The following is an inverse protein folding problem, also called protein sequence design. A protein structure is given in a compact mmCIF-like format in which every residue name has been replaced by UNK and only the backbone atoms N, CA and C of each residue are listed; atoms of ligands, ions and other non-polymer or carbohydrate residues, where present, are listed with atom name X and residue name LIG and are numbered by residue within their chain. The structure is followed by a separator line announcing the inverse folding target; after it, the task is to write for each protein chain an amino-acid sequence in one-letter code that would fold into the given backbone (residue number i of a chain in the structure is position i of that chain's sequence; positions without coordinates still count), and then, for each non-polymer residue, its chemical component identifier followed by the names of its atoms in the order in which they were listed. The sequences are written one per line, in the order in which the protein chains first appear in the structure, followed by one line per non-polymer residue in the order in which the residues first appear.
data_IF_334073073481
#
_entry.id   IF_334073073481
#
_cell.length_a   1.000
_cell.length_b   1.000
_cell.length_c   1.000
_cell.angle_alpha   90.00
_cell.angle_beta   90.00
_cell.angle_gamma   90.00
#
_symmetry.space_group_name_H-M   'P 1'
#
loop_
_entity.id
_entity.type
_entity.pdbx_description
1 polymer ?
#
# COMPACT_ATOMS: atom_id res chain seq x y z
N UNK A 1 12.65 1.68 -33.31
CA UNK A 1 12.17 0.97 -33.37
C UNK A 1 11.53 0.98 -32.13
N UNK A 2 10.09 0.54 -31.65
CA UNK A 2 9.68 0.80 -30.37
C UNK A 2 9.81 -0.38 -29.84
N UNK A 3 11.15 -0.42 -29.13
CA UNK A 3 10.85 -2.10 -28.67
C UNK A 3 9.62 -2.38 -27.45
N UNK A 4 8.76 -3.60 -28.03
CA UNK A 4 7.65 -3.37 -26.88
C UNK A 4 8.11 -4.15 -25.57
N UNK A 5 7.69 -3.75 -24.76
CA UNK A 5 7.77 -4.09 -22.92
C UNK A 5 7.01 -5.42 -23.34
N UNK A 6 7.74 -6.66 -22.76
CA UNK A 6 7.73 -7.68 -22.66
C UNK A 6 6.91 -7.88 -21.19
N UNK A 7 5.65 -8.67 -21.40
CA UNK A 7 4.83 -8.89 -19.97
C UNK A 7 5.35 -10.00 -19.38
N UNK A 8 5.01 -9.80 -17.74
CA UNK A 8 5.43 -11.05 -17.28
C UNK A 8 6.96 -11.62 -16.43
N UNK A 9 7.30 -10.18 -16.60
CA UNK A 9 9.14 -10.04 -16.68
C UNK A 9 9.15 -9.78 -14.89
N UNK A 10 10.72 -10.42 -14.73
CA UNK A 10 11.19 -10.11 -13.20
C UNK A 10 12.32 -9.51 -13.77
N UNK A 11 12.99 -8.16 -13.67
CA UNK A 11 14.06 -7.47 -13.69
C UNK A 11 14.84 -7.61 -12.71
N UNK A 12 16.19 -7.90 -12.59
CA UNK A 12 17.36 -8.16 -11.29
C UNK A 12 17.97 -7.18 -11.28
N UNK A 13 17.72 -5.46 -10.67
CA UNK A 13 18.55 -4.53 -10.67
C UNK A 13 17.70 -3.18 -9.65
N UNK A 14 18.56 -2.29 -9.71
CA UNK A 14 18.15 -1.22 -9.16
C UNK A 14 16.89 -0.44 -9.55
N UNK A 15 16.33 -0.47 -8.77
CA UNK A 15 14.41 0.00 -9.74
C UNK A 15 14.68 1.04 -10.28
N UNK A 16 15.18 2.28 -9.51
CA UNK A 16 15.30 3.84 -10.59
C UNK A 16 15.64 3.60 -12.09
N UNK A 17 17.46 2.63 -12.12
CA UNK A 17 17.47 2.26 -12.94
C UNK A 17 17.20 1.22 -14.27
N UNK A 18 16.29 0.25 -13.55
CA UNK A 18 15.24 -0.40 -14.81
C UNK A 18 14.10 0.34 -15.04
N UNK A 19 13.68 1.07 -14.26
CA UNK A 19 11.91 2.15 -14.54
C UNK A 19 12.65 2.62 -15.71
N UNK A 20 13.62 3.50 -15.99
CA UNK A 20 14.21 4.46 -16.62
C UNK A 20 14.22 3.83 -17.78
N UNK A 21 14.39 2.52 -18.10
CA UNK A 21 14.15 1.47 -19.46
C UNK A 21 12.88 1.05 -19.91
N UNK A 22 11.69 1.75 -18.89
CA UNK A 22 10.44 1.02 -19.56
C UNK A 22 9.88 2.40 -20.12
N UNK A 23 9.02 1.89 -21.44
CA UNK A 23 8.53 2.92 -21.78
C UNK A 23 7.11 3.51 -21.26
N UNK A 24 7.41 4.86 -21.88
CA UNK A 24 5.87 5.62 -21.07
C UNK A 24 4.57 4.61 -21.11
N UNK A 25 3.50 5.52 -20.35
CA UNK A 25 1.80 4.85 -20.51
C UNK A 25 2.18 3.28 -20.63
N UNK A 26 3.02 2.47 -19.90
CA UNK A 26 2.89 0.93 -20.51
C UNK A 26 2.19 0.24 -19.28
N UNK A 27 2.04 0.72 -18.14
CA UNK A 27 1.84 -0.26 -16.92
C UNK A 27 0.57 0.33 -16.36
N UNK A 28 -0.53 -0.02 -16.06
CA UNK A 28 -1.88 0.43 -15.70
C UNK A 28 -2.19 0.33 -14.46
N UNK A 29 -1.43 0.14 -13.27
CA UNK A 29 -1.33 0.20 -12.06
C UNK A 29 -0.14 -0.22 -11.48
N UNK A 30 0.56 0.31 -10.22
CA UNK A 30 1.84 -0.21 -9.36
C UNK A 30 1.21 0.12 -7.66
N UNK A 31 0.92 -1.53 -7.32
CA UNK A 31 1.12 -1.79 -6.12
C UNK A 31 2.43 -2.49 -5.49
N UNK A 32 2.76 -2.28 -4.36
CA UNK A 32 4.56 -2.27 -4.11
C UNK A 32 4.50 -1.82 -2.36
N UNK A 33 5.40 -2.25 -1.99
CA UNK A 33 5.99 -2.01 -0.53
C UNK A 33 7.44 -1.67 -0.51
N UNK A 34 7.80 -0.19 -0.63
CA UNK A 34 9.21 0.01 -0.85
C UNK A 34 10.06 -0.58 0.78
N UNK A 35 11.25 -0.83 0.79
CA UNK A 35 12.36 -0.97 1.80
C UNK A 35 11.53 -0.32 2.87
N UNK A 36 11.40 -0.28 4.26
CA UNK A 36 10.95 0.86 4.97
C UNK A 36 12.34 1.26 5.68
N UNK A 37 12.01 2.63 6.20
CA UNK A 37 13.15 3.63 6.38
C UNK A 37 13.52 3.00 7.65
N UNK A 38 15.15 2.92 7.89
CA UNK A 38 15.71 2.37 8.94
C UNK A 38 15.51 1.01 9.91
N UNK A 39 14.72 0.19 9.28
CA UNK A 39 13.68 -0.76 9.45
C UNK A 39 14.47 -2.35 9.46
N UNK A 40 15.36 -2.63 8.16
CA UNK A 40 15.93 -3.87 8.14
C UNK A 40 17.49 -3.41 7.25
N UNK A 41 18.24 -4.30 7.35
CA UNK A 41 19.22 -4.07 6.84
C UNK A 41 19.56 -6.07 5.40
N UNK A 42 19.15 -5.64 4.29
CA UNK A 42 18.95 -6.63 3.39
C UNK A 42 20.31 -6.99 2.66
N UNK A 43 21.60 -6.41 2.82
CA UNK A 43 22.83 -7.02 2.64
C UNK A 43 23.66 -6.61 1.32
N UNK A 44 22.52 -6.26 0.65
CA UNK A 44 22.79 -5.33 -0.84
C UNK A 44 23.27 -4.35 -0.74
N UNK A 45 24.02 -3.98 -1.75
CA UNK A 45 24.37 -2.69 -1.72
C UNK A 45 24.09 -1.89 -2.97
N UNK A 46 23.69 -0.25 -2.02
CA UNK A 46 22.68 0.16 -3.14
C UNK A 46 21.01 0.26 -2.40
N UNK A 47 20.34 -0.64 -1.62
CA UNK A 47 19.39 -1.24 -0.99
C UNK A 47 18.70 0.52 -0.38
N UNK A 48 17.31 0.38 -0.65
CA UNK A 48 17.00 1.07 -0.01
C UNK A 48 16.32 1.41 1.82
N UNK A 49 16.29 2.36 2.17
CA UNK A 49 15.77 2.69 4.08
C UNK A 49 17.00 2.23 4.38
N UNK A 50 18.29 2.61 3.98
CA UNK A 50 19.44 2.93 4.92
C UNK A 50 20.03 4.37 4.58
N UNK A 51 19.36 5.25 4.05
CA UNK A 51 19.72 6.54 3.85
C UNK A 51 19.89 7.06 5.15
N UNK A 52 20.62 8.07 5.71
CA UNK A 52 21.41 8.78 6.73
C UNK A 52 19.98 9.66 7.64
N UNK A 53 19.31 10.33 6.51
CA UNK A 53 17.83 10.74 6.99
C UNK A 53 16.70 10.51 6.46
N UNK A 54 15.34 10.92 7.34
CA UNK A 54 14.51 10.99 6.56
C UNK A 54 14.36 11.56 5.12
N UNK A 55 14.67 12.72 5.13
CA UNK A 55 14.47 13.41 3.88
C UNK A 55 15.21 13.49 2.64
N UNK A 56 16.44 12.41 2.90
CA UNK A 56 16.87 11.63 1.76
C UNK A 56 15.96 10.18 1.77
N UNK A 57 15.75 9.82 2.43
CA UNK A 57 15.14 8.70 2.01
C UNK A 57 13.56 8.91 1.37
N UNK A 58 12.83 10.36 1.56
CA UNK A 58 11.50 10.65 0.94
C UNK A 58 12.46 11.21 -0.83
N UNK A 59 13.35 11.49 -0.55
CA UNK A 59 13.54 12.25 -1.73
C UNK A 59 14.15 11.15 -2.76
N UNK A 60 15.09 10.10 -2.02
CA UNK A 60 15.19 8.61 -3.19
C UNK A 60 13.85 8.17 -3.67
N UNK A 61 12.71 7.56 -3.21
CA UNK A 61 11.51 7.42 -2.81
C UNK A 61 10.87 8.34 -4.30
N UNK A 62 11.14 9.50 -4.17
CA UNK A 62 9.80 10.70 -4.90
C UNK A 62 10.65 10.60 -5.98
N UNK A 63 12.04 10.35 -6.22
CA UNK A 63 12.38 9.59 -7.59
C UNK A 63 12.16 8.77 -8.24
N UNK A 64 11.93 7.35 -7.39
CA UNK A 64 11.77 6.65 -8.23
C UNK A 64 10.07 6.27 -8.39
N UNK A 65 9.52 7.06 -7.53
CA UNK A 65 8.11 6.88 -7.77
C UNK A 65 7.53 7.99 -8.80
N UNK A 66 8.53 9.18 -9.42
CA UNK A 66 8.12 10.46 -10.14
C UNK A 66 8.61 9.18 -12.15
N UNK A 67 9.49 8.55 -11.92
CA UNK A 67 9.52 7.42 -13.15
C UNK A 67 8.01 6.47 -12.92
N UNK A 68 7.57 5.50 -11.79
CA UNK A 68 6.71 4.84 -11.76
C UNK A 68 5.36 5.76 -12.37
N UNK A 69 5.37 7.23 -12.05
CA UNK A 69 4.59 8.33 -12.90
C UNK A 69 4.40 8.42 -14.29
N UNK A 70 5.70 8.28 -14.88
CA UNK A 70 6.04 8.60 -16.34
C UNK A 70 5.43 7.10 -17.02
N UNK A 71 5.80 5.94 -16.40
CA UNK A 71 5.49 4.54 -17.14
C UNK A 71 3.79 4.16 -16.58
N UNK A 72 3.00 5.02 -15.56
CA UNK A 72 1.49 4.42 -15.65
C UNK A 72 0.92 5.29 -16.84
N UNK A 73 -0.02 4.38 -17.25
CA UNK A 73 -1.27 4.80 -18.25
C UNK A 73 -1.96 6.52 -17.66
N UNK A 74 -2.29 7.57 -17.98
CA UNK A 74 -2.72 8.11 -17.76
C UNK A 74 -3.68 8.43 -17.08
N UNK A 75 -4.90 7.30 -16.71
CA UNK A 75 -5.60 6.52 -15.89
C UNK A 75 -5.08 5.47 -14.95
N UNK A 76 -4.04 5.39 -14.56
CA UNK A 76 -2.70 3.90 -13.78
C UNK A 76 -3.13 4.93 -12.24
N UNK A 77 -2.91 3.78 -11.30
CA UNK A 77 -2.79 3.84 -10.03
C UNK A 77 -1.73 3.37 -9.45
N UNK A 78 -1.87 4.07 -8.40
CA UNK A 78 -0.32 3.46 -7.18
C UNK A 78 -1.03 3.31 -6.25
N UNK A 79 -0.56 2.01 -5.41
CA UNK A 79 -1.45 1.66 -4.20
C UNK A 79 -0.21 1.53 -3.41
N UNK A 80 0.79 2.59 -2.57
CA UNK A 80 1.77 2.43 -1.86
C UNK A 80 1.58 1.83 -0.11
N UNK A 81 1.86 0.50 0.22
CA UNK A 81 2.16 0.32 1.48
C UNK A 81 2.98 0.75 2.12
N UNK A 82 2.95 1.71 3.01
CA UNK A 82 4.18 1.74 3.83
C UNK A 82 3.91 2.59 5.31
N UNK A 83 4.64 2.00 6.53
CA UNK A 83 5.41 2.11 7.71
C UNK A 83 5.89 3.00 8.59
N UNK A 84 5.62 2.94 9.70
CA UNK A 84 6.37 4.32 10.48
C UNK A 84 7.44 3.57 11.13
N UNK A 85 8.69 4.33 11.57
CA UNK A 85 10.09 4.40 12.13
C UNK A 85 9.78 5.53 13.55
N UNK A 86 10.27 5.42 14.69
CA UNK A 86 10.52 5.49 15.48
C UNK A 86 11.88 6.50 16.00
N UNK A 87 11.86 7.83 15.87
CA UNK A 87 13.37 8.10 16.25
C UNK A 87 13.89 7.82 18.09
N UNK A 88 15.21 7.83 17.83
CA UNK A 88 16.25 7.33 18.77
C UNK A 88 16.40 5.66 18.51
N UNK A 89 17.85 5.31 18.98
CA UNK A 89 18.24 4.09 18.90
C UNK A 89 17.27 3.04 19.30
N UNK A 90 16.62 3.04 20.41
CA UNK A 90 15.92 1.97 21.12
C UNK A 90 16.60 1.28 21.92
N UNK A 91 16.31 0.08 22.09
CA UNK A 91 17.45 -1.02 22.75
C UNK A 91 18.73 -1.45 21.34
N UNK A 92 18.93 -1.25 20.57
CA UNK A 92 19.58 -1.67 19.41
C UNK A 92 20.99 -0.96 19.82
N UNK A 93 22.36 -1.88 20.06
CA UNK A 93 23.86 -1.58 20.55
C UNK A 93 24.22 -0.95 19.71
N UNK A 94 25.82 0.07 20.19
CA UNK A 94 26.44 -0.16 18.97
C UNK A 94 27.88 -1.72 18.60
N UNK A 95 27.21 -2.25 19.39
CA UNK A 95 27.60 -3.67 19.34
C UNK A 95 26.66 -4.87 18.52
N UNK A 96 27.11 -5.68 17.55
CA UNK A 96 26.37 -6.83 17.15
C UNK A 96 26.50 -7.60 18.53
N UNK A 97 25.05 -8.19 19.33
CA UNK A 97 25.39 -9.61 20.04
C UNK A 97 25.83 -10.74 19.50
N UNK A 98 26.75 -11.32 19.85
CA UNK A 98 27.66 -12.42 19.20
C UNK A 98 26.66 -13.82 19.11
N UNK A 99 25.81 -13.55 20.16
CA UNK A 99 24.73 -15.01 19.71
C UNK A 99 23.85 -14.63 18.89
N UNK A 100 23.87 -13.20 18.48
CA UNK A 100 22.67 -12.94 17.18
C UNK A 100 23.34 -12.23 16.03
N UNK A 101 24.37 -12.38 15.42
CA UNK A 101 25.08 -11.58 14.39
C UNK A 101 24.88 -10.63 13.51
N UNK A 102 22.98 -11.25 13.71
CA UNK A 102 22.75 -9.99 12.56
C UNK A 102 21.83 -9.33 13.09
N UNK A 103 21.79 -9.04 14.45
CA UNK A 103 20.97 -8.85 15.21
C UNK A 103 19.37 -9.55 15.88
N UNK A 104 18.82 -8.95 16.94
CA UNK A 104 17.29 -9.84 16.90
C UNK A 104 16.43 -9.65 15.61
N UNK A 105 16.78 -8.37 14.74
CA UNK A 105 15.71 -7.64 14.03
C UNK A 105 16.01 -7.62 12.83
N UNK A 106 17.23 -8.55 12.61
CA UNK A 106 18.10 -8.08 11.10
C UNK A 106 18.68 -6.79 10.64
N UNK A 107 18.71 -6.20 11.88
CA UNK A 107 19.66 -4.82 12.00
C UNK A 107 20.59 -4.17 12.78
N UNK A 108 22.14 -4.30 12.32
CA UNK A 108 23.30 -4.11 13.24
C UNK A 108 23.12 -2.57 13.36
N UNK A 109 23.12 -1.90 12.94
CA UNK A 109 23.28 -0.31 13.39
C UNK A 109 21.82 0.28 13.05
N UNK A 110 21.55 1.38 14.73
CA UNK A 110 20.04 2.12 14.15
C UNK A 110 20.52 3.13 13.32
N UNK A 111 19.81 3.72 12.25
CA UNK A 111 20.17 4.67 11.86
C UNK A 111 19.22 6.17 11.79
N UNK A 112 18.23 5.53 12.38
CA UNK A 112 17.35 6.32 13.33
C UNK A 112 17.63 7.13 14.37
N UNK A 113 18.75 7.12 14.70
CA UNK A 113 19.58 7.79 16.31
C UNK A 113 19.42 8.94 16.65
N UNK A 114 19.88 9.82 15.11
CA UNK A 114 19.44 11.54 15.05
C UNK A 114 18.49 11.69 14.24
N UNK A 115 17.00 12.26 14.22
CA UNK A 115 16.38 12.54 12.99
C UNK A 115 16.38 14.29 13.66
N UNK A 116 16.32 15.09 12.57
CA UNK A 116 16.29 16.32 12.77
C UNK A 116 14.73 16.44 12.96
N UNK A 117 14.54 17.56 13.80
CA UNK A 117 12.91 17.94 14.56
C UNK A 117 12.41 17.03 15.22
N UNK A 118 12.93 15.40 15.37
CA UNK A 118 12.55 15.00 16.24
C UNK A 118 12.85 14.92 17.39
N UNK A 119 12.47 14.37 18.55
CA UNK A 119 13.05 13.86 19.84
C UNK A 119 13.02 12.56 20.00
N UNK A 120 13.77 11.83 20.51
CA UNK A 120 14.43 10.39 21.09
C UNK A 120 12.69 9.88 21.18
N UNK A 121 12.18 8.87 20.90
CA UNK A 121 10.85 8.01 20.71
C UNK A 121 9.84 8.93 20.28
N UNK A 122 10.00 10.12 19.31
CA UNK A 122 8.87 10.95 18.17
C UNK A 122 8.87 9.66 17.29
N UNK A 123 7.70 9.34 16.62
CA UNK A 123 7.13 8.75 15.67
C UNK A 123 8.03 9.56 14.14
N UNK A 124 8.50 9.69 13.90
CA UNK A 124 9.03 9.94 12.83
C UNK A 124 8.00 10.62 11.51
N UNK A 125 6.72 10.04 11.47
CA UNK A 125 5.92 10.36 9.96
C UNK A 125 5.93 9.79 8.73
N UNK A 126 7.16 8.92 8.65
CA UNK A 126 7.52 8.81 7.42
C UNK A 126 6.29 8.30 6.28
N UNK A 127 5.30 7.95 6.88
CA UNK A 127 4.45 7.59 5.42
C UNK A 127 3.54 8.77 5.00
N UNK A 128 3.37 10.27 5.92
CA UNK A 128 3.04 10.96 5.79
C UNK A 128 3.77 12.41 4.95
N UNK A 129 5.61 12.00 5.36
CA UNK A 129 6.61 12.96 4.80
C UNK A 129 6.17 12.16 3.06
N UNK A 130 6.74 11.09 2.99
CA UNK A 130 6.20 10.52 1.50
C UNK A 130 4.94 11.02 0.67
N UNK A 131 4.29 10.79 1.24
CA UNK A 131 2.37 11.07 0.59
C UNK A 131 2.64 12.70 0.70
N UNK A 132 3.17 13.41 1.37
CA UNK A 132 3.48 15.22 0.56
C UNK A 132 4.11 15.45 -0.11
N UNK A 133 5.29 14.50 -0.44
CA UNK A 133 6.25 14.77 -0.92
C UNK A 133 5.58 14.69 -2.38
N UNK A 134 5.42 13.36 -2.82
CA UNK A 134 4.78 12.91 -3.77
C UNK A 134 3.37 13.57 -4.19
N UNK A 135 3.02 14.13 -3.70
CA UNK A 135 1.69 15.41 -3.62
C UNK A 135 2.08 16.67 -4.55
N UNK A 136 3.51 17.10 -3.52
CA UNK A 136 4.09 18.10 -3.86
C UNK A 136 4.32 17.98 -5.53
N UNK A 137 5.03 16.66 -5.87
CA UNK A 137 5.47 16.22 -6.89
C UNK A 137 4.96 15.95 -8.08
N UNK A 138 3.27 16.12 -7.70
CA UNK A 138 2.85 16.00 -9.04
C UNK A 138 1.79 14.71 -8.78
N UNK A 139 1.56 14.13 -7.69
CA UNK A 139 0.72 12.86 -7.53
C UNK A 139 -0.68 13.15 -6.73
N UNK A 140 -1.85 13.25 -7.95
CA UNK A 140 -3.06 13.38 -6.87
C UNK A 140 -3.32 12.01 -5.55
N UNK A 141 -3.05 12.50 -4.21
CA UNK A 141 -3.37 11.75 -3.33
C UNK A 141 -5.10 11.56 -3.06
N UNK A 142 -5.31 10.67 -3.32
CA UNK A 142 -7.11 10.29 -3.04
C UNK A 142 -7.34 9.59 -2.12
N UNK A 143 -6.59 8.39 -1.38
CA UNK A 143 -6.82 8.14 -0.08
C UNK A 143 -5.64 7.66 0.74
N UNK A 144 -6.19 7.90 2.24
CA UNK A 144 -4.89 6.88 3.04
C UNK A 144 -6.02 6.09 3.93
N UNK A 145 -5.37 4.90 3.29
CA UNK A 145 -5.99 3.58 3.48
C UNK A 145 -5.28 2.72 4.85
N UNK A 146 -6.19 2.45 6.04
CA UNK A 146 -5.62 1.60 7.24
C UNK A 146 -5.70 0.39 6.79
N UNK A 147 -4.71 -0.41 6.73
CA UNK A 147 -4.19 -1.73 6.74
C UNK A 147 -4.56 -2.18 8.34
N UNK A 148 -5.31 -2.72 8.53
CA UNK A 148 -5.30 -3.22 10.28
C UNK A 148 -5.41 -4.57 9.91
N UNK A 149 -4.37 -4.89 11.00
CA UNK A 149 -3.97 -6.28 11.60
C UNK A 149 -4.37 -6.94 12.91
N UNK A 150 -5.41 -7.75 12.76
CA UNK A 150 -5.87 -8.04 13.99
C UNK A 150 -5.36 -9.58 14.65
N UNK A 151 -3.76 -9.87 13.65
CA UNK A 151 -2.64 -10.85 14.33
C UNK A 151 -1.22 -9.81 14.41
N UNK A 152 -0.94 -8.83 15.14
CA UNK A 152 -0.44 -7.59 14.90
C UNK A 152 1.26 -8.62 15.33
N UNK A 153 2.12 -8.44 15.05
CA UNK A 153 3.43 -8.95 16.08
C UNK A 153 3.62 -8.33 17.40
N UNK A 154 3.51 -8.97 18.34
CA UNK A 154 3.59 -7.94 19.72
C UNK A 154 4.92 -7.36 19.97
N UNK A 155 4.43 -6.17 20.46
CA UNK A 155 5.53 -5.26 20.64
C UNK A 155 6.19 -5.10 22.41
N UNK A 156 7.30 -5.04 22.99
CA UNK A 156 7.63 -5.08 24.19
C UNK A 156 7.77 -3.72 24.60
N UNK A 157 7.26 -2.77 24.06
CA UNK A 157 7.63 -1.31 24.29
C UNK A 157 5.80 -1.10 25.09
N UNK A 158 6.45 -0.47 26.70
CA UNK A 158 5.08 -0.24 27.44
C UNK A 158 4.66 1.25 27.78
N UNK A 159 5.18 2.30 26.93
CA UNK A 159 4.93 3.79 26.81
C UNK A 159 4.11 4.15 25.73
N UNK A 160 3.57 3.11 25.12
CA UNK A 160 2.93 3.47 23.85
C UNK A 160 2.04 2.48 23.50
N UNK A 161 0.99 3.03 22.68
CA UNK A 161 -0.19 1.48 21.93
C UNK A 161 1.16 0.59 21.26
N UNK A 162 0.68 -0.81 20.95
CA UNK A 162 1.19 -1.38 19.72
C UNK A 162 0.89 -0.92 18.71
N UNK A 163 1.66 -1.01 17.42
CA UNK A 163 1.18 -0.94 16.26
C UNK A 163 0.17 -2.17 16.02
N UNK A 164 -0.59 -1.81 15.08
CA UNK A 164 -1.73 -2.76 14.69
C UNK A 164 -2.29 -2.79 13.76
N UNK A 165 -1.29 -1.75 12.56
CA UNK A 165 -1.74 -1.48 10.99
C UNK A 165 -0.53 -0.43 10.64
N UNK A 166 -0.79 -0.75 8.93
CA UNK A 166 0.31 0.29 8.42
C UNK A 166 -0.66 0.98 7.32
N UNK A 167 -0.27 2.31 6.36
CA UNK A 167 -0.69 2.69 5.69
C UNK A 167 -0.66 2.26 4.18
N UNK A 168 -1.81 2.24 3.59
CA UNK A 168 -1.69 2.08 2.00
C UNK A 168 -2.77 3.42 1.15
N UNK A 169 -1.31 3.83 0.95
CA UNK A 169 -1.91 5.57 0.25
C UNK A 169 -2.14 5.03 -1.32
N UNK A 170 -3.07 4.92 -1.48
CA UNK A 170 -3.82 5.52 -2.90
C UNK A 170 -3.22 6.79 -3.73
N UNK A 171 -2.86 6.54 -4.89
CA UNK A 171 -2.87 7.55 -5.79
C UNK A 171 -2.68 7.89 -7.26
N UNK A 172 -3.14 8.54 -7.44
CA UNK A 172 -3.08 8.71 -8.96
C UNK A 172 -2.76 9.51 -10.03
N UNK A 173 -2.56 8.95 -11.22
CA UNK A 173 -1.85 9.82 -12.38
C UNK A 173 -2.51 11.09 -12.57
N UNK A 174 -3.62 11.20 -12.74
CA UNK A 174 -4.67 12.21 -13.09
C UNK A 174 -5.85 12.14 -12.33
N UNK A 175 -6.73 13.24 -12.59
CA UNK A 175 -7.81 13.26 -11.58
C UNK A 175 -8.82 12.43 -12.23
N UNK A 176 -9.07 11.88 -13.19
CA UNK A 176 -9.45 10.57 -13.78
C UNK A 176 -8.91 9.65 -13.62
N UNK A 177 -9.21 8.16 -13.51
CA UNK A 177 -8.39 7.03 -13.40
C UNK A 177 -9.21 5.93 -13.09
N UNK A 178 -8.89 5.25 -13.58
CA UNK A 178 -9.42 3.34 -13.24
C UNK A 178 -9.62 3.02 -11.81
N UNK A 179 -10.79 3.08 -11.66
CA UNK A 179 -11.24 2.17 -10.00
C UNK A 179 -12.42 1.64 -10.18
N UNK A 180 -12.43 0.37 -10.00
CA UNK A 180 -13.34 -0.43 -10.11
C UNK A 180 -14.10 -0.74 -8.69
N UNK A 181 -14.94 0.37 -8.24
CA UNK A 181 -15.32 0.19 -6.62
C UNK A 181 -16.52 -1.27 -6.79
N UNK A 182 -17.10 -1.81 -7.20
CA UNK A 182 -18.04 -2.50 -7.85
C UNK A 182 -17.36 -3.92 -7.41
N UNK A 183 -16.07 -4.19 -8.10
CA UNK A 183 -14.93 -5.31 -7.77
C UNK A 183 -14.82 -5.71 -6.00
N UNK A 184 -14.67 -4.86 -5.24
CA UNK A 184 -14.72 -4.88 -3.90
C UNK A 184 -15.56 -4.63 -3.18
N UNK A 185 -16.76 -4.49 -3.60
CA UNK A 185 -18.04 -3.39 -2.64
C UNK A 185 -17.89 -4.60 -1.44
N UNK A 186 -18.90 -4.65 -0.23
CA UNK A 186 -18.63 -5.42 0.65
C UNK A 186 -20.39 -5.67 0.60
N UNK A 187 -20.71 -6.50 1.80
CA UNK A 187 -22.29 -6.42 2.30
C UNK A 187 -22.39 -5.27 2.81
N UNK A 188 -23.88 -4.85 2.78
CA UNK A 188 -23.92 -3.95 3.68
C UNK A 188 -24.42 -4.60 4.95
N UNK A 189 -24.17 -3.90 6.47
CA UNK A 189 -24.29 -4.55 7.50
C UNK A 189 -26.05 -4.31 8.14
N UNK A 190 -26.15 -5.90 7.97
CA UNK A 190 -27.46 -6.74 8.35
C UNK A 190 -28.31 -5.56 9.41
N UNK A 191 -28.13 -4.57 10.10
CA UNK A 191 -28.77 -3.88 11.01
C UNK A 191 -29.05 -2.44 9.47
N UNK A 192 -28.14 -2.34 8.77
CA UNK A 192 -28.86 -1.49 7.41
C UNK A 192 -30.38 -1.88 6.72
N UNK A 193 -30.18 -3.15 6.18
CA UNK A 193 -31.72 -3.41 5.76
C UNK A 193 -32.46 -3.45 7.35
N UNK A 194 -32.19 -3.76 8.15
CA UNK A 194 -33.06 -3.60 9.45
C UNK A 194 -33.55 -2.51 9.52
N UNK A 195 -33.10 -1.30 9.14
CA UNK A 195 -33.38 0.07 9.84
C UNK A 195 -34.00 0.58 8.41
N UNK A 196 -33.82 0.00 7.24
CA UNK A 196 -34.44 1.18 5.87
C UNK A 196 -35.87 0.21 5.92
N UNK A 197 -35.95 -0.67 6.36
CA UNK A 197 -37.51 -1.73 6.12
C UNK A 197 -38.53 -1.15 7.10
N UNK A 198 -37.89 -0.44 8.29
CA UNK A 198 -38.27 -0.38 9.43
C UNK A 198 -38.90 1.28 9.00
N UNK A 199 -38.28 2.22 8.37
CA UNK A 199 -38.61 3.91 7.78
C UNK A 199 -38.59 4.67 8.89
N UNK A 200 -38.53 6.05 8.55
CA UNK A 200 -38.76 7.15 9.86
C UNK A 200 -39.49 7.70 9.66
N UNK A 201 -40.48 7.97 11.23
CA UNK A 201 -41.54 8.96 11.21
C UNK A 201 -40.98 10.21 11.35
N UNK A 202 -42.23 11.22 11.25
CA UNK A 202 -41.88 12.41 10.58
C UNK A 202 -41.66 13.09 12.26
N UNK A 203 -40.74 14.30 11.85
CA UNK A 203 -40.12 14.95 12.77
C UNK A 203 -38.48 14.56 13.42
N UNK A 204 -38.26 13.79 12.97
CA UNK A 204 -36.72 13.46 12.97
C UNK A 204 -35.99 14.35 12.84
N UNK A 205 -34.75 14.87 13.70
CA UNK A 205 -33.28 15.49 13.50
C UNK A 205 -32.90 16.18 12.23
N UNK A 206 -33.44 15.65 11.18
CA UNK A 206 -32.89 15.87 9.71
C UNK A 206 -33.72 16.49 8.93
N UNK A 207 -35.16 16.26 9.67
CA UNK A 207 -35.85 16.89 8.50
C UNK A 207 -36.58 18.04 8.42
N UNK A 208 -35.52 19.25 9.09
CA UNK A 208 -35.60 20.12 8.62
C UNK A 208 -34.72 20.79 8.07
N UNK A 209 -34.77 22.20 6.45
CA UNK A 209 -33.81 21.87 5.88
C UNK A 209 -32.92 23.09 6.69
N UNK A 210 -31.23 22.53 6.64
CA UNK A 210 -30.21 23.63 6.64
C UNK A 210 -30.10 24.33 6.09
N UNK A 211 -30.29 25.87 6.14
CA UNK A 211 -29.43 26.91 5.35
C UNK A 211 -28.24 26.51 4.51
N UNK A 212 -28.25 26.45 3.59
CA UNK A 212 -26.70 26.41 2.50
C UNK A 212 -26.83 25.12 2.41
N UNK A 213 -27.39 23.93 2.62
CA UNK A 213 -27.50 22.76 2.43
C UNK A 213 -28.81 22.22 1.09
N UNK A 214 -28.28 21.26 0.10
CA UNK A 214 -29.79 21.42 -0.53
C UNK A 214 -29.95 19.89 0.40
N UNK A 215 -31.59 19.80 0.29
CA UNK A 215 -32.01 18.79 1.10
C UNK A 215 -31.68 17.08 0.29
N UNK A 216 -31.67 16.54 1.41
CA UNK A 216 -31.02 15.03 1.49
C UNK A 216 -32.24 14.00 1.32
N UNK A 217 -32.92 13.47 0.23
CA UNK A 217 -34.07 13.05 -0.07
C UNK A 217 -34.04 11.41 1.04
N UNK A 218 -33.00 11.27 1.46
CA UNK A 218 -32.38 10.27 2.57
C UNK A 218 -33.19 10.27 3.86
N UNK A 219 -33.27 11.70 3.95
CA UNK A 219 -33.78 11.95 5.48
C UNK A 219 -35.89 12.29 5.08
N UNK A 220 -35.97 12.00 3.67
CA UNK A 220 -37.44 11.89 3.41
C UNK A 220 -38.55 11.58 4.66
N UNK A 221 -39.62 11.82 5.30
CA UNK A 221 -40.43 10.69 5.88
C UNK A 221 -40.73 9.32 5.16
N UNK A 222 -40.55 8.45 5.60
CA UNK A 222 -40.86 7.22 5.14
C UNK A 222 -41.49 6.19 6.04
N UNK A 223 -42.83 6.24 6.50
CA UNK A 223 -43.48 5.48 7.23
C UNK A 223 -43.29 4.18 7.29
N UNK A 224 -43.66 3.45 6.06
CA UNK A 224 -43.27 1.91 5.59
C UNK A 224 -41.97 1.64 5.04
N UNK A 225 -41.03 2.60 5.33
CA UNK A 225 -39.54 2.42 4.68
C UNK A 225 -39.39 2.01 3.30
N UNK A 226 -38.40 1.60 2.97
CA UNK A 226 -38.01 0.53 1.68
C UNK A 226 -38.69 -0.51 1.24
N UNK A 227 -38.88 -0.58 0.11
CA UNK A 227 -39.22 -2.11 -0.29
C UNK A 227 -37.65 -2.83 -0.38
N UNK A 228 -38.23 -4.08 -0.45
CA UNK A 228 -36.92 -4.81 -0.40
C UNK A 228 -36.03 -4.66 -1.57
N UNK A 229 -36.41 -4.40 -2.66
CA UNK A 229 -36.10 -4.21 -4.06
C UNK A 229 -35.11 -3.09 -4.00
N UNK A 230 -35.32 -2.37 -3.34
CA UNK A 230 -34.67 -0.76 -3.34
C UNK A 230 -33.67 -1.01 -2.11
N UNK A 231 -33.30 -1.97 -1.49
CA UNK A 231 -32.54 -1.54 -0.08
C UNK A 231 -31.37 -2.23 -1.13
N UNK A 232 -29.80 -1.42 -1.12
CA UNK A 232 -28.37 -1.73 -1.56
C UNK A 232 -28.21 -3.00 -0.58
N UNK A 233 -27.69 -4.12 -1.45
CA UNK A 233 -27.13 -5.39 -1.07
C UNK A 233 -25.79 -5.03 -0.50
N UNK A 234 -24.86 -4.38 -1.29
CA UNK A 234 -23.78 -3.85 -1.07
C UNK A 234 -23.41 -2.52 -1.17
N UNK A 235 -21.82 -2.35 -0.45
CA UNK A 235 -21.85 -0.65 -0.23
C UNK A 235 -20.30 -0.59 -1.01
N UNK A 236 -19.60 0.38 -0.68
CA UNK A 236 -18.22 0.20 -1.18
C UNK A 236 -17.50 0.04 -0.09
N UNK A 237 -16.63 -0.35 -0.32
CA UNK A 237 -15.40 -0.65 0.63
C UNK A 237 -15.18 0.33 1.28
N UNK A 238 -14.77 0.79 2.74
CA UNK A 238 -14.21 1.60 3.58
C UNK A 238 -12.83 1.56 3.82
N UNK A 239 -12.08 2.35 3.91
CA UNK A 239 -11.17 2.86 4.50
C UNK A 239 -10.27 2.36 5.17
N UNK A 240 -10.78 1.70 5.94
CA UNK A 240 -10.21 0.42 7.17
C UNK A 240 -10.13 -0.40 6.65
N UNK A 241 -9.35 -1.26 6.24
CA UNK A 241 -9.17 -2.82 6.01
C UNK A 241 -8.58 -3.73 6.45
N UNK A 242 -9.66 -4.76 7.46
CA UNK A 242 -8.76 -5.38 8.50
C UNK A 242 -8.72 -6.96 7.29
N UNK A 243 -7.85 -6.59 7.11
CA UNK A 243 -6.49 -8.16 6.71
C UNK A 243 -5.31 -8.48 7.42
N UNK A 244 -5.66 -9.66 7.73
CA UNK A 244 -4.57 -10.29 8.73
C UNK A 244 -2.85 -10.99 7.71
N UNK A 245 -1.94 -10.65 8.68
CA UNK A 245 -0.92 -11.56 8.04
C UNK A 245 -0.67 -12.81 7.92
N UNK A 246 -0.44 -13.16 6.93
CA UNK A 246 -0.41 -14.80 6.20
C UNK A 246 1.58 -15.08 6.34
N UNK A 247 2.10 -16.19 7.01
CA UNK A 247 3.16 -16.51 7.16
C UNK A 247 3.97 -17.25 5.65
N UNK A 248 4.74 -16.63 5.22
CA UNK A 248 5.47 -17.16 3.86
C UNK A 248 6.14 -17.62 4.56
N UNK A 249 6.18 -19.57 3.71
CA UNK A 249 7.38 -20.18 4.12
C UNK A 249 8.80 -20.41 3.49
N UNK A 250 9.09 -19.12 2.32
CA UNK A 250 10.41 -18.73 1.79
C UNK A 250 11.09 -17.33 2.73
N UNK A 251 12.17 -17.93 2.07
CA UNK A 251 12.83 -16.75 2.76
C UNK A 251 13.24 -14.99 3.03
N UNK A 252 11.72 -14.78 2.46
CA UNK A 252 11.51 -13.39 2.40
C UNK A 252 10.67 -12.93 3.26
N UNK A 253 11.09 -12.22 3.73
CA UNK A 253 10.38 -11.77 5.72
C UNK A 253 9.39 -10.63 5.56
N UNK A 254 9.55 -9.87 4.75
CA UNK A 254 8.47 -8.80 4.56
C UNK A 254 7.27 -8.61 3.11
N UNK A 255 7.12 -10.12 3.40
CA UNK A 255 5.73 -9.87 2.18
C UNK A 255 4.78 -9.19 2.82
N UNK A 256 3.79 -8.52 1.94
CA UNK A 256 2.72 -7.71 2.53
C UNK A 256 1.42 -9.39 1.76
N UNK A 257 0.06 -9.10 2.38
CA UNK A 257 -0.34 -10.64 2.28
C UNK A 257 -1.08 -10.91 0.95
N UNK A 258 -1.34 -11.61 0.00
CA UNK A 258 -2.06 -11.87 -1.03
C UNK A 258 -3.02 -11.57 -1.25
N UNK A 259 -4.26 -10.89 -0.12
CA UNK A 259 -5.39 -10.60 0.18
C UNK A 259 -5.24 -9.58 0.04
N UNK A 260 -4.49 -8.32 0.61
CA UNK A 260 -4.19 -6.99 0.28
C UNK A 260 -3.37 -6.40 -1.49
N UNK A 261 -2.78 -7.13 -1.95
CA UNK A 261 -2.55 -7.25 -3.24
C UNK A 261 -3.51 -7.51 -4.07
N UNK A 262 -4.82 -8.60 -3.98
CA UNK A 262 -5.51 -9.11 -4.40
C UNK A 262 -7.03 -7.57 -4.46
N UNK A 263 -7.40 -7.15 -3.32
CA UNK A 263 -8.02 -5.94 -2.87
C UNK A 263 -7.56 -4.87 -4.37
N UNK A 264 -6.05 -4.35 -4.21
CA UNK A 264 -5.72 -3.30 -5.20
C UNK A 264 -5.86 -3.54 -6.11
N UNK A 265 -5.49 -5.02 -6.61
CA UNK A 265 -5.57 -5.21 -8.28
C UNK A 265 -7.03 -4.96 -8.13
N UNK A 266 -8.11 -5.52 -8.08
CA UNK A 266 -9.11 -5.44 -8.63
C UNK A 266 -9.91 -4.95 -8.34
N UNK A 267 -9.57 -3.28 -7.73
CA UNK A 267 -9.91 -1.95 -7.44
C UNK A 267 -9.09 -0.68 -8.26
N UNK A 268 -7.86 -1.50 -8.73
CA UNK A 268 -7.48 -0.29 -9.45
C UNK A 268 -6.55 -0.95 -10.87
N UNK A 269 -6.47 -2.28 -11.03
CA UNK A 269 -6.39 -2.66 -12.63
C UNK A 269 -7.18 -3.11 -13.31
N UNK A 270 -7.30 -2.86 -14.39
CA UNK A 270 -8.00 -3.00 -15.42
C UNK A 270 -8.06 -5.33 -15.89
N UNK A 271 -8.77 -6.03 -15.63
CA UNK A 271 -9.01 -7.29 -16.30
C UNK A 271 -8.08 -7.37 -17.59
N UNK A 272 -7.39 -8.32 -17.58
CA UNK A 272 -5.86 -8.34 -18.60
C UNK A 272 -4.73 -7.43 -18.58
N UNK A 273 -4.58 -6.38 -17.33
CA UNK A 273 -4.23 -5.06 -17.13
C UNK A 273 -2.48 -5.48 -16.58
N UNK A 274 -1.91 -4.52 -16.87
CA UNK A 274 -0.53 -4.40 -16.65
C UNK A 274 -0.04 -3.82 -14.87
N UNK A 275 0.21 -4.50 -14.39
CA UNK A 275 0.99 -3.90 -12.82
C UNK A 275 2.03 -4.21 -12.92
N UNK A 276 2.71 -3.07 -11.78
CA UNK A 276 4.24 -2.87 -11.54
C UNK A 276 4.16 -3.46 -10.05
N UNK A 277 5.37 -3.92 -10.04
CA UNK A 277 5.72 -3.82 -8.48
C UNK A 277 7.77 -3.31 -8.69
N UNK A 278 8.07 -2.61 -8.27
CA UNK A 278 9.25 -1.55 -7.98
C UNK A 278 10.39 -2.12 -7.18
N UNK A 279 9.17 -3.00 -6.28
CA UNK A 279 10.04 -3.86 -5.12
C UNK A 279 9.72 -5.00 -4.97
N UNK A 280 9.34 -5.89 -5.57
CA UNK A 280 9.11 -6.79 -5.85
C UNK A 280 9.08 -8.20 -4.96
N UNK A 281 10.32 -7.81 -4.01
CA UNK A 281 10.80 -9.27 -3.02
C UNK A 281 10.10 -10.55 -3.59
N UNK A 282 9.65 -11.58 -2.46
CA UNK A 282 8.56 -12.28 -3.08
C UNK A 282 8.01 -12.85 -3.89
N UNK A 283 7.35 -11.47 -4.92
CA UNK A 283 6.16 -11.76 -5.66
C UNK A 283 5.03 -11.84 -5.26
N UNK A 284 4.73 -11.39 -4.22
CA UNK A 284 3.05 -11.56 -3.79
C UNK A 284 2.42 -10.77 -5.04
N UNK A 285 2.49 -9.55 -5.24
CA UNK A 285 1.89 -8.55 -6.53
C UNK A 285 1.93 -9.65 -8.12
N UNK A 286 3.25 -9.84 -8.43
CA UNK A 286 2.83 -10.76 -9.45
C UNK A 286 2.06 -11.94 -9.74
N UNK A 287 2.59 -13.01 -8.29
CA UNK A 287 1.97 -13.96 -8.24
C UNK A 287 0.12 -13.89 -8.66
N UNK A 288 -0.29 -13.25 -7.52
CA UNK A 288 -1.51 -12.69 -7.12
C UNK A 288 -2.37 -12.30 -8.71
N UNK A 289 -1.44 -10.70 -9.19
CA UNK A 289 -1.65 -10.35 -10.99
C UNK A 289 -1.86 -11.60 -12.07
N UNK A 290 -0.85 -12.61 -11.83
CA UNK A 290 -1.28 -13.64 -12.78
C UNK A 290 -2.60 -14.76 -12.16
N UNK A 291 -2.66 -14.94 -10.94
CA UNK A 291 -4.11 -15.84 -10.92
C UNK A 291 -5.28 -15.19 -10.94
N UNK A 292 -5.24 -13.78 -11.01
CA UNK A 292 -6.22 -12.41 -11.36
C UNK A 292 -6.17 -12.57 -12.95
N UNK A 293 -5.75 -13.05 -14.00
CA UNK A 293 -5.52 -13.30 -15.13
C UNK A 293 -4.91 -11.68 -15.72
N UNK A 294 -4.21 -11.00 -15.04
CA UNK A 294 -3.19 -9.75 -15.14
C UNK A 294 -2.20 -10.12 -15.80
N UNK A 295 -1.45 -8.76 -16.19
CA UNK A 295 0.19 -9.44 -16.56
C UNK A 295 0.96 -8.40 -15.56
N UNK A 296 2.19 -9.10 -15.48
CA UNK A 296 3.29 -8.03 -14.49
C UNK A 296 4.65 -7.75 -15.11
N UNK A 297 5.30 -6.30 -14.19
CA UNK A 297 6.50 -5.92 -14.62
C UNK A 297 6.67 -5.97 -12.74
N UNK A 298 7.70 -6.82 -12.46
CA UNK A 298 8.51 -6.80 -10.66
C UNK A 298 10.04 -6.53 -11.39
N UNK A 299 10.64 -5.35 -10.46
CA UNK A 299 11.70 -5.18 -10.26
C UNK A 299 11.97 -5.42 -8.91
N UNK A 300 13.38 -6.23 -8.19
CA UNK A 300 13.97 -6.09 -7.60
C UNK A 300 15.38 -6.29 -7.68
N UNK A 301 16.34 -5.45 -6.44
CA UNK A 301 17.53 -5.53 -6.32
C UNK A 301 18.48 -6.64 -6.08
N UNK A 302 17.48 -7.84 -5.04
CA UNK A 302 18.52 -8.72 -4.68
C UNK A 302 18.11 -10.17 -5.30
N UNK A 303 19.43 -10.65 -6.40
CA UNK A 303 18.96 -11.57 -6.81
C UNK A 303 18.27 -12.78 -6.46
N UNK A 304 18.93 -13.33 -5.26
CA UNK A 304 18.16 -14.41 -4.52
C UNK A 304 16.92 -14.00 -4.33
N UNK A 305 16.28 -13.06 -4.14
CA UNK A 305 15.26 -12.80 -3.96
C UNK A 305 14.05 -12.92 -5.22
N UNK A 306 14.83 -12.24 -6.79
CA UNK A 306 14.11 -12.70 -7.69
C UNK A 306 13.96 -13.99 -8.23
N UNK A 307 15.39 -14.81 -7.43
CA UNK A 307 15.31 -16.28 -7.98
C UNK A 307 13.90 -17.00 -7.14
N UNK A 308 13.52 -16.44 -6.13
CA UNK A 308 12.66 -16.60 -5.31
C UNK A 308 11.28 -16.38 -5.51
N UNK A 309 11.40 -15.19 -6.34
CA UNK A 309 9.80 -14.71 -6.94
C UNK A 309 9.56 -15.95 -8.45
N UNK A 310 10.64 -15.89 -8.71
CA UNK A 310 10.66 -16.81 -9.92
C UNK A 310 10.07 -18.06 -10.29
N UNK A 311 10.54 -18.65 -8.64
CA UNK A 311 9.73 -20.03 -8.23
C UNK A 311 8.42 -19.79 -7.37
N UNK A 312 7.77 -18.59 -6.82
CA UNK A 312 6.60 -18.21 -7.09
C UNK A 312 5.04 -17.83 -8.12
N UNK A 313 6.25 -17.67 -8.52
CA UNK A 313 5.20 -16.95 -10.12
C UNK A 313 5.12 -18.19 -10.93
N UNK A 314 6.19 -19.31 -10.84
CA UNK A 314 6.22 -20.02 -11.72
C UNK A 314 6.74 -19.33 -13.35
N UNK A 315 7.55 -18.19 -13.30
CA UNK A 315 7.72 -17.67 -14.53
C UNK A 315 9.55 -17.35 -14.34
N UNK A 316 10.38 -16.76 -15.53
CA UNK A 316 11.66 -16.28 -15.92
C UNK A 316 11.98 -15.13 -15.91
N UNK A 317 13.29 -14.97 -15.02
CA UNK A 317 13.50 -13.75 -14.50
C UNK A 317 14.61 -13.57 -15.59
N UNK A 318 15.16 -12.43 -15.81
CA UNK A 318 15.97 -11.64 -17.24
C UNK A 318 16.54 -10.42 -16.75
#
# INVERSE_FOLDING_TARGET
MSSTMQADRIYCGDALTVLKTLPDNSVNCCITSPPYYALRDYGVDGQIGREETPALYVERLTSIFREVRRVLTPDGTLWLNIADTYAGKGNQGEALDPKYPNGRTGQAVALNGKVEGCKAKDMIGIPWLLAFALRADGWYLRSDIIWMKANPMPESTKDRPSRCYEHIFLLSKSRRYYYDAAAIAEPVAASTPARMKRGFGAGNKYSADIPGQKHQHLNDHRPNGYADEDIPQLRNKRDVWQINTVPYKGGHFAAFPPKLAETCLLAGCPPGGMVLDPFLGSGTTAAVAKQLGRHYIGIELNPEYCKLAEKRIGGVAV
#
